data_IF_689340652546
#
_entry.id   IF_689340652546
#
_cell.length_a   1.000
_cell.length_b   1.000
_cell.length_c   1.000
_cell.angle_alpha   90.00
_cell.angle_beta   90.00
_cell.angle_gamma   90.00
#
_symmetry.space_group_name_H-M   'P 1'
#
loop_
_entity.id
_entity.type
_entity.pdbx_description
1 polymer ?
#
# COMPACT_ATOMS: atom_id res chain seq x y z
N UNK A 1 44.45 9.01 39.56
CA UNK A 1 43.29 8.08 39.15
C UNK A 1 42.23 8.80 38.61
N UNK A 2 42.02 9.60 37.21
CA UNK A 2 40.84 10.24 36.80
C UNK A 2 39.59 9.80 36.83
N UNK A 3 38.58 10.40 37.19
CA UNK A 3 37.16 9.49 36.51
C UNK A 3 36.18 10.83 36.10
N UNK A 4 36.65 11.14 34.88
CA UNK A 4 35.62 12.04 34.56
C UNK A 4 35.23 11.38 33.06
N UNK A 5 33.80 11.25 33.19
CA UNK A 5 32.88 10.59 32.03
C UNK A 5 32.07 11.52 32.09
N UNK A 6 31.77 12.28 30.92
CA UNK A 6 30.78 13.74 31.04
C UNK A 6 29.17 12.97 31.21
N UNK A 7 28.24 13.60 32.16
CA UNK A 7 27.08 13.79 31.80
C UNK A 7 26.57 14.84 30.63
N UNK A 8 26.00 13.92 29.62
CA UNK A 8 24.88 14.90 29.07
C UNK A 8 25.27 14.63 27.24
N UNK A 9 24.59 14.04 26.66
CA UNK A 9 24.24 14.50 25.44
C UNK A 9 22.58 13.57 24.98
N UNK A 10 22.21 14.93 25.41
CA UNK A 10 20.23 14.75 25.45
C UNK A 10 19.85 13.58 24.25
N UNK A 11 19.05 12.87 24.14
CA UNK A 11 17.92 12.74 23.29
C UNK A 11 18.00 13.67 21.81
N UNK A 12 17.94 13.19 20.75
CA UNK A 12 17.69 13.51 20.19
C UNK A 12 16.15 12.93 19.05
N UNK A 13 15.15 12.82 19.87
CA UNK A 13 14.27 12.06 19.64
C UNK A 13 13.71 12.66 17.80
N UNK A 14 13.24 11.44 17.38
CA UNK A 14 12.74 10.76 16.04
C UNK A 14 11.34 12.48 15.83
N UNK A 15 11.88 13.16 15.17
CA UNK A 15 10.59 13.84 14.27
C UNK A 15 11.03 13.22 12.59
N UNK A 16 10.50 12.07 13.11
CA UNK A 16 9.74 11.09 11.76
C UNK A 16 8.80 11.20 11.62
N UNK A 17 7.62 12.37 11.65
CA UNK A 17 6.27 12.20 11.79
C UNK A 17 5.95 11.72 10.15
N UNK A 18 5.84 10.73 9.81
CA UNK A 18 5.02 10.31 8.61
C UNK A 18 3.75 10.26 9.08
N UNK A 19 2.76 11.07 8.83
CA UNK A 19 1.58 11.30 8.92
C UNK A 19 0.99 10.50 7.95
N UNK A 20 0.54 9.02 8.14
CA UNK A 20 -0.16 8.46 7.47
C UNK A 20 -1.59 9.07 7.41
N UNK A 21 -1.58 10.37 6.52
CA UNK A 21 -3.10 10.72 6.26
C UNK A 21 -3.92 10.04 6.00
N UNK A 22 -4.78 9.43 6.57
CA UNK A 22 -6.02 8.82 6.71
C UNK A 22 -6.95 9.05 5.36
N UNK A 23 -6.32 9.57 4.06
CA UNK A 23 -6.73 9.84 3.18
C UNK A 23 -6.73 8.35 2.47
N UNK A 24 -8.38 7.69 1.94
CA UNK A 24 -8.80 6.62 1.96
C UNK A 24 -8.49 7.22 0.42
N UNK A 25 -7.63 7.89 0.16
CA UNK A 25 -7.71 8.22 -1.44
C UNK A 25 -6.72 8.12 -2.08
N UNK A 26 -5.95 7.58 -2.88
CA UNK A 26 -4.44 7.53 -3.54
C UNK A 26 -4.47 8.55 -3.86
N UNK A 27 -2.65 9.06 -3.83
CA UNK A 27 -2.71 9.79 -5.34
C UNK A 27 -2.39 9.57 -6.41
N UNK A 28 -2.73 11.08 -7.51
CA UNK A 28 -2.62 10.47 -8.83
C UNK A 28 -1.27 9.98 -9.00
N UNK A 29 0.00 10.01 -8.59
CA UNK A 29 0.72 9.26 -8.94
C UNK A 29 0.77 7.31 -8.75
N UNK A 30 0.18 7.21 -7.52
CA UNK A 30 -0.18 5.84 -7.25
C UNK A 30 -1.46 5.16 -8.35
N UNK A 31 -2.38 6.10 -8.49
CA UNK A 31 -3.44 5.61 -9.56
C UNK A 31 -2.68 5.41 -10.47
N UNK A 32 -1.65 5.89 -10.96
CA UNK A 32 -0.87 5.84 -12.31
C UNK A 32 0.34 4.62 -12.53
N UNK A 33 0.34 4.12 -11.34
CA UNK A 33 1.68 3.05 -11.27
C UNK A 33 1.12 1.54 -11.17
N UNK A 34 2.11 0.50 -11.15
CA UNK A 34 1.84 -1.06 -11.11
C UNK A 34 0.98 -1.17 -9.70
N UNK A 35 0.24 -2.07 -9.59
CA UNK A 35 -0.07 -3.14 -10.74
C UNK A 35 -1.48 -2.36 -11.69
N UNK A 36 -2.16 -1.27 -11.26
CA UNK A 36 -2.87 -0.29 -11.96
C UNK A 36 -2.61 0.01 -13.66
N UNK A 37 -1.45 -0.52 -13.66
CA UNK A 37 -0.78 -0.85 -15.14
C UNK A 37 0.01 -1.65 -15.21
N UNK A 38 -0.75 -2.54 -16.52
CA UNK A 38 0.77 -3.57 -17.18
C UNK A 38 2.37 -2.91 -17.42
N UNK A 39 2.79 -3.85 -16.31
CA UNK A 39 4.13 -3.45 -16.24
C UNK A 39 4.64 -3.60 -17.94
N UNK A 40 5.62 -2.72 -18.78
CA UNK A 40 6.10 -3.27 -19.93
C UNK A 40 7.53 -3.97 -19.55
N UNK A 41 7.23 -5.06 -19.62
CA UNK A 41 8.85 -5.47 -19.48
C UNK A 41 8.77 -6.93 -18.59
N UNK A 42 9.83 -6.89 -17.45
CA UNK A 42 9.43 -8.06 -16.54
C UNK A 42 9.66 -7.10 -15.46
N UNK A 43 8.24 -8.57 -15.10
CA UNK A 43 7.64 -8.54 -13.35
C UNK A 43 8.54 -8.88 -12.41
N UNK A 44 9.13 -8.06 -11.47
CA UNK A 44 10.23 -8.12 -10.41
C UNK A 44 9.27 -9.03 -9.34
N UNK A 45 10.33 -9.44 -8.38
CA UNK A 45 9.57 -10.05 -7.71
C UNK A 45 8.78 -9.26 -6.32
N UNK A 46 9.92 -7.73 -6.13
CA UNK A 46 8.63 -7.05 -5.15
C UNK A 46 7.65 -6.42 -5.81
N UNK A 47 7.32 -6.72 -6.95
CA UNK A 47 6.28 -5.93 -8.00
C UNK A 47 4.84 -7.45 -7.48
N UNK A 48 5.82 -8.49 -7.75
CA UNK A 48 4.61 -9.71 -7.43
C UNK A 48 3.97 -9.64 -6.35
N UNK A 49 5.00 -9.85 -4.89
CA UNK A 49 4.53 -9.55 -3.50
C UNK A 49 3.61 -8.41 -3.26
N UNK A 50 3.77 -7.48 -3.86
CA UNK A 50 3.03 -6.30 -3.48
C UNK A 50 1.77 -6.53 -3.89
N UNK A 51 1.21 -6.55 -5.25
CA UNK A 51 -0.04 -6.82 -6.29
C UNK A 51 -0.85 -8.31 -5.05
N UNK A 52 0.33 -9.10 -4.61
CA UNK A 52 0.03 -10.67 -3.97
C UNK A 52 -1.15 -10.05 -2.95
N UNK A 53 -0.16 -8.84 -2.24
CA UNK A 53 -0.81 -7.83 -0.81
C UNK A 53 -2.21 -6.96 -1.09
N UNK A 54 -2.28 -6.84 -2.03
CA UNK A 54 -3.52 -6.07 -2.17
C UNK A 54 -4.68 -7.06 -2.86
N UNK A 55 -4.17 -7.79 -3.67
CA UNK A 55 -5.14 -8.77 -4.11
C UNK A 55 -5.94 -9.15 -2.55
N UNK A 56 -4.95 -9.76 -1.63
CA UNK A 56 -4.95 -10.18 -0.25
C UNK A 56 -5.78 -9.38 0.75
N UNK A 57 -5.90 -8.11 0.49
CA UNK A 57 -6.34 -6.92 1.15
C UNK A 57 -7.67 -6.82 1.11
N UNK A 58 -8.14 -7.33 -0.20
CA UNK A 58 -9.64 -7.47 -0.58
C UNK A 58 -10.20 -9.04 -0.43
N UNK A 59 -9.63 -9.63 0.22
CA UNK A 59 -9.55 -11.14 0.87
C UNK A 59 -9.45 -12.03 0.15
N UNK A 60 -8.44 -12.26 -1.45
CA UNK A 60 -7.84 -13.23 -1.65
C UNK A 60 -7.36 -13.90 -0.81
N UNK A 61 -6.87 -15.41 -0.61
CA UNK A 61 -6.18 -16.24 0.78
C UNK A 61 -5.12 -17.30 -0.52
N UNK A 62 -4.32 -16.90 -0.82
CA UNK A 62 -3.41 -17.87 -1.52
C UNK A 62 -2.84 -18.69 -0.90
N UNK A 63 -2.91 -18.74 0.12
CA UNK A 63 -2.76 -19.97 1.01
C UNK A 63 -3.21 -21.24 1.24
N UNK A 64 -4.45 -20.54 0.76
CA UNK A 64 -5.85 -22.01 1.30
C UNK A 64 -5.64 -22.78 0.22
N UNK A 65 -6.17 -24.08 -0.16
CA UNK A 65 -6.46 -25.04 -1.05
C UNK A 65 -7.64 -24.26 -1.52
N UNK A 66 -7.59 -23.66 -2.97
CA UNK A 66 -8.79 -23.35 -3.72
C UNK A 66 -9.07 -24.58 -5.00
N UNK A 67 -10.53 -24.93 -4.27
CA UNK A 67 -10.96 -25.57 -5.42
C UNK A 67 -11.73 -24.87 -6.63
N UNK A 68 -11.55 -23.57 -6.82
CA UNK A 68 -12.69 -22.80 -7.71
C UNK A 68 -11.66 -22.07 -8.28
N UNK A 69 -10.33 -22.04 -8.20
CA UNK A 69 -9.39 -21.43 -9.19
C UNK A 69 -9.86 -21.42 -10.64
N UNK A 70 -9.98 -20.62 -11.40
CA UNK A 70 -9.10 -19.33 -10.78
C UNK A 70 -10.70 -17.81 -10.74
N UNK A 71 -11.86 -18.83 -10.38
CA UNK A 71 -12.90 -17.72 -9.77
C UNK A 71 -12.35 -17.10 -8.95
N UNK A 72 -12.02 -17.59 -7.77
CA UNK A 72 -11.55 -16.70 -6.45
C UNK A 72 -10.68 -15.57 -6.65
N UNK A 73 -9.43 -15.49 -7.87
CA UNK A 73 -8.77 -14.78 -7.90
C UNK A 73 -9.39 -13.77 -8.74
N UNK A 74 -9.96 -14.09 -9.81
CA UNK A 74 -10.90 -12.89 -10.59
C UNK A 74 -11.74 -12.63 -9.70
N UNK A 75 -12.71 -12.84 -8.42
CA UNK A 75 -13.64 -12.25 -7.75
C UNK A 75 -12.67 -11.16 -7.07
N UNK A 76 -11.77 -11.56 -6.50
CA UNK A 76 -10.72 -10.76 -5.97
C UNK A 76 -10.22 -9.65 -7.03
N UNK A 77 -9.77 -9.46 -8.05
CA UNK A 77 -9.55 -8.83 -9.08
C UNK A 77 -10.61 -7.84 -9.08
N UNK A 78 -11.76 -8.34 -9.55
CA UNK A 78 -13.06 -7.62 -9.55
C UNK A 78 -13.18 -6.57 -8.14
N UNK A 79 -13.06 -7.41 -7.15
CA UNK A 79 -13.40 -6.08 -5.72
C UNK A 79 -12.07 -5.54 -5.79
N UNK A 80 -10.57 -5.61 -6.06
CA UNK A 80 -9.50 -4.25 -6.25
C UNK A 80 -10.05 -3.30 -7.16
N UNK A 81 -10.43 -4.04 -8.27
CA UNK A 81 -10.73 -2.48 -8.97
C UNK A 81 -11.45 -1.88 -8.75
N UNK A 82 -13.02 -2.29 -8.34
CA UNK A 82 -13.80 -1.71 -7.51
C UNK A 82 -12.94 -0.44 -6.05
N UNK A 83 -12.45 -1.20 -5.34
CA UNK A 83 -11.62 0.08 -4.70
C UNK A 83 -11.14 0.92 -5.42
N UNK A 84 -10.19 0.68 -6.06
CA UNK A 84 -9.05 1.51 -7.17
C UNK A 84 -10.25 2.94 -8.29
N UNK A 85 -11.49 2.28 -8.38
CA UNK A 85 -12.45 2.79 -8.83
C UNK A 85 -12.77 4.54 -7.80
N UNK A 86 -12.83 3.40 -6.92
CA UNK A 86 -13.17 4.58 -4.99
C UNK A 86 -12.06 5.52 -5.08
N UNK A 87 -11.03 4.89 -4.95
CA UNK A 87 -9.81 5.80 -4.24
C UNK A 87 -9.39 6.32 -5.11
N UNK A 88 -9.27 6.32 -6.49
CA UNK A 88 -8.68 6.90 -7.88
C UNK A 88 -9.79 8.38 -8.40
N UNK A 89 -11.04 8.21 -7.61
CA UNK A 89 -12.13 9.48 -7.93
C UNK A 89 -12.12 10.49 -7.39
N UNK A 90 -11.85 11.64 -8.44
CA UNK A 90 -11.57 13.13 -7.91
C UNK A 90 -12.59 13.07 -6.89
N UNK A 91 -12.17 13.79 -5.76
CA UNK A 91 -12.90 14.68 -4.58
C UNK A 91 -13.93 15.37 -5.29
N UNK A 92 -14.98 15.71 -5.38
CA UNK A 92 -16.02 16.84 -5.42
C UNK A 92 -15.35 18.03 -5.06
N UNK A 93 -15.59 18.91 -5.58
CA UNK A 93 -15.40 20.28 -5.00
C UNK A 93 -16.09 20.66 -3.92
N UNK A 94 -15.77 20.74 -2.62
CA UNK A 94 -16.80 20.95 -1.55
C UNK A 94 -16.42 20.18 -0.05
N UNK A 95 -15.29 18.48 -0.74
CA UNK A 95 -15.12 18.48 0.37
C UNK A 95 -13.78 17.78 0.44
N UNK A 96 -13.35 19.00 1.23
CA UNK A 96 -11.83 18.73 1.55
C UNK A 96 -11.80 19.98 2.61
N UNK A 97 -11.77 19.04 3.80
CA UNK A 97 -11.57 19.91 5.20
C UNK A 97 -10.34 19.53 5.76
#
# INVERSE_FOLDING_TARGET
MKRSAKVGLSVALLLGSVSAMADTKLTVEECNDYPFKPVVGNVTHAQLVQELAELESVGYQPAKRDWHYPSDLQAAEARLHTKYLAECAPVPPGQGG
#
